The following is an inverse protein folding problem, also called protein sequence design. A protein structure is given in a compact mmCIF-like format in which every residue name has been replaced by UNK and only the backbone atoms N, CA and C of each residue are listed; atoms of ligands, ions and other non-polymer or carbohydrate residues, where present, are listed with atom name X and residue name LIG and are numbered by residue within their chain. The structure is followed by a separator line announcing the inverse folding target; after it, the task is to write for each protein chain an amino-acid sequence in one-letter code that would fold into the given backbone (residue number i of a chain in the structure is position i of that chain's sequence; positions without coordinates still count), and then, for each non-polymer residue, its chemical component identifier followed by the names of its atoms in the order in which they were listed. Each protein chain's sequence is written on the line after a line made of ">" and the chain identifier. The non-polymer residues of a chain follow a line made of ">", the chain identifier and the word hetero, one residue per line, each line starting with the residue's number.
data_IF_933264209093
#
_entry.id   IF_933264209093
#
_cell.length_a   1.000
_cell.length_b   1.000
_cell.length_c   1.000
_cell.angle_alpha   90.00
_cell.angle_beta   90.00
_cell.angle_gamma   90.00
#
_symmetry.space_group_name_H-M   'P 1'
#
loop_
_entity.id
_entity.type
_entity.pdbx_description
1 polymer ?
#
# COMPACT_ATOMS: atom_id res chain seq x y z
N UNK A 1 42.43 59.64 1.15
CA UNK A 1 42.29 59.43 1.90
C UNK A 1 42.60 57.75 2.38
N UNK A 2 42.89 57.86 3.78
CA UNK A 2 43.05 56.10 4.34
C UNK A 2 41.97 55.52 4.46
N UNK A 3 41.65 54.46 3.43
CA UNK A 3 40.68 53.06 3.93
C UNK A 3 41.17 52.64 4.71
N UNK A 4 40.89 52.97 6.19
CA UNK A 4 41.58 51.96 7.58
C UNK A 4 39.66 51.23 7.67
N UNK A 5 40.38 49.73 7.52
CA UNK A 5 39.71 48.95 7.64
C UNK A 5 40.17 48.02 8.80
N UNK A 6 38.96 47.00 9.95
CA UNK A 6 39.13 46.44 10.64
C UNK A 6 38.73 44.49 9.91
N UNK A 7 39.52 44.02 10.49
CA UNK A 7 39.02 42.40 10.38
C UNK A 7 38.42 41.89 11.91
N UNK A 8 37.78 41.23 11.71
CA UNK A 8 36.89 40.36 12.62
C UNK A 8 36.36 39.48 12.34
N UNK A 9 36.27 38.16 13.64
CA UNK A 9 35.96 36.63 13.39
C UNK A 9 34.86 36.53 14.56
N UNK A 10 33.55 35.80 13.71
CA UNK A 10 32.82 35.51 14.72
C UNK A 10 33.13 34.47 15.03
N UNK A 11 32.24 34.19 16.88
CA UNK A 11 32.38 33.24 17.60
C UNK A 11 31.04 33.25 17.88
N UNK A 12 30.22 31.66 18.28
CA UNK A 12 29.42 31.30 18.95
C UNK A 12 29.61 30.88 20.25
N UNK A 13 28.70 30.78 20.78
CA UNK A 13 29.29 30.40 22.41
C UNK A 13 29.19 28.77 22.55
N UNK A 14 28.66 28.10 21.78
CA UNK A 14 29.25 27.23 21.25
C UNK A 14 30.57 26.62 21.10
N UNK A 15 31.63 27.25 20.92
CA UNK A 15 32.69 27.57 19.98
C UNK A 15 32.99 27.10 18.72
N UNK A 16 31.63 27.28 17.65
CA UNK A 16 31.77 27.48 16.49
C UNK A 16 32.75 28.90 16.10
N UNK A 17 33.66 28.31 15.08
CA UNK A 17 34.29 29.65 14.50
C UNK A 17 33.89 29.92 13.21
N UNK A 18 33.66 31.38 12.77
CA UNK A 18 33.37 31.87 11.42
C UNK A 18 34.35 32.17 10.57
N UNK A 19 34.86 32.26 9.36
CA UNK A 19 35.52 33.26 8.72
C UNK A 19 35.98 34.44 8.69
N UNK A 20 36.75 34.85 8.46
CA UNK A 20 37.04 36.15 9.31
C UNK A 20 36.21 37.25 7.91
N UNK A 21 35.92 38.16 8.70
CA UNK A 21 35.02 39.25 7.30
C UNK A 21 36.39 40.65 7.52
N UNK A 22 36.27 41.30 7.22
CA UNK A 22 36.88 42.87 6.40
C UNK A 22 35.65 43.47 6.96
N UNK A 23 35.67 44.58 7.37
CA UNK A 23 34.85 45.83 7.80
C UNK A 23 35.97 47.39 7.32
N UNK A 24 34.75 47.91 6.35
CA UNK A 24 35.57 49.23 6.09
C UNK A 24 34.82 50.41 6.63
N UNK A 25 35.87 51.49 7.23
CA UNK A 25 35.64 52.73 7.58
C UNK A 25 34.70 53.46 7.24
N UNK A 26 34.74 53.10 5.29
CA UNK A 26 33.78 54.02 4.73
C UNK A 26 32.51 53.49 4.59
N UNK A 27 31.99 52.17 4.80
CA UNK A 27 31.01 51.72 4.99
C UNK A 27 29.94 52.33 6.39
N UNK A 28 30.65 53.17 7.01
CA UNK A 28 30.12 53.98 8.14
C UNK A 28 28.96 55.14 7.97
N UNK A 29 27.81 55.35 8.62
CA UNK A 29 27.02 56.41 7.67
C UNK A 29 27.70 57.63 8.00
N UNK A 30 27.49 58.86 7.37
CA UNK A 30 27.85 60.47 7.83
C UNK A 30 27.79 60.94 8.93
N UNK A 31 28.86 61.37 10.14
CA UNK A 31 28.43 62.06 11.05
C UNK A 31 28.76 61.00 12.18
N UNK A 32 29.01 59.74 11.84
CA UNK A 32 29.39 59.06 13.10
C UNK A 32 31.10 58.63 13.15
N UNK A 33 31.21 58.65 15.04
CA UNK A 33 32.29 58.12 15.50
C UNK A 33 32.76 56.60 14.84
N UNK A 34 33.87 56.38 14.67
CA UNK A 34 34.59 55.05 14.31
C UNK A 34 35.27 54.55 15.53
N UNK A 35 34.07 53.87 16.32
CA UNK A 35 34.52 53.05 17.62
C UNK A 35 33.48 51.93 17.34
N UNK A 36 33.50 50.88 18.92
CA UNK A 36 33.10 50.10 19.09
C UNK A 36 31.24 49.21 18.56
N UNK A 37 30.79 50.67 18.99
CA UNK A 37 29.47 50.95 18.72
C UNK A 37 29.31 50.33 16.97
N UNK A 38 29.91 51.72 16.50
CA UNK A 38 29.28 51.73 14.98
C UNK A 38 30.16 50.38 14.50
N UNK A 39 31.32 50.10 14.86
CA UNK A 39 31.67 48.55 14.56
C UNK A 39 30.60 47.48 14.56
N UNK A 40 30.04 47.10 15.78
CA UNK A 40 28.94 46.11 15.86
C UNK A 40 27.91 46.12 15.06
N UNK A 41 27.19 47.61 14.75
CA UNK A 41 26.15 47.38 13.65
C UNK A 41 26.53 47.20 12.02
N UNK A 42 27.83 47.68 11.69
CA UNK A 42 28.28 47.32 10.86
C UNK A 42 28.49 45.46 10.37
N UNK A 43 29.16 45.16 11.52
CA UNK A 43 29.25 43.53 11.32
C UNK A 43 27.66 42.89 11.37
N UNK A 44 27.08 42.92 12.12
CA UNK A 44 25.59 43.03 12.07
C UNK A 44 24.79 43.50 10.86
N UNK A 45 25.24 43.99 9.95
CA UNK A 45 24.39 43.95 8.39
C UNK A 45 25.36 43.33 7.63
N UNK A 46 26.56 43.55 7.88
CA UNK A 46 27.41 42.36 6.92
C UNK A 46 27.54 41.48 6.89
N UNK A 47 27.07 40.49 7.76
CA UNK A 47 27.10 39.19 8.82
C UNK A 47 25.29 38.77 8.97
N UNK A 48 24.94 39.81 8.11
CA UNK A 48 23.15 39.58 8.78
C UNK A 48 23.02 37.94 8.73
N UNK A 49 22.83 37.82 7.41
CA UNK A 49 22.71 35.84 8.03
C UNK A 49 23.03 35.03 8.55
N UNK A 50 24.41 35.25 9.35
CA UNK A 50 24.49 35.07 10.49
C UNK A 50 24.40 35.58 11.91
N UNK A 51 23.85 36.67 12.03
CA UNK A 51 23.62 37.31 13.15
C UNK A 51 22.21 38.06 13.22
N UNK A 52 21.29 37.37 12.40
CA UNK A 52 19.73 38.21 12.31
C UNK A 52 19.06 37.90 13.61
N UNK A 53 19.44 36.89 14.00
CA UNK A 53 18.59 35.97 15.53
C UNK A 53 19.02 36.39 16.42
N UNK A 54 20.27 37.51 16.94
CA UNK A 54 20.92 38.07 17.34
C UNK A 54 20.48 39.87 17.78
N UNK A 55 19.73 39.74 19.17
CA UNK A 55 20.00 41.25 19.71
C UNK A 55 21.11 41.97 19.35
N UNK A 56 21.21 43.45 19.19
CA UNK A 56 22.43 44.27 19.17
C UNK A 56 23.35 44.28 20.72
N UNK A 57 22.22 44.16 21.74
CA UNK A 57 22.68 44.07 22.76
C UNK A 57 23.61 42.72 23.62
N UNK A 58 23.82 42.10 22.41
CA UNK A 58 24.27 40.40 22.48
C UNK A 58 25.27 40.07 22.18
N UNK A 59 26.00 41.47 21.27
CA UNK A 59 26.82 41.05 20.82
C UNK A 59 28.13 41.38 21.19
N UNK A 60 28.88 41.14 21.28
CA UNK A 60 30.37 41.34 22.46
C UNK A 60 31.55 41.56 21.64
N UNK A 61 32.34 42.47 21.63
CA UNK A 61 33.71 42.57 20.51
C UNK A 61 35.15 42.60 21.76
N UNK A 62 35.48 41.75 21.46
CA UNK A 62 36.59 41.23 22.29
C UNK A 62 37.94 41.48 21.48
N UNK A 63 39.45 41.77 22.24
CA UNK A 63 40.70 42.01 21.81
C UNK A 63 41.05 40.76 20.92
N UNK A 64 42.06 40.91 19.74
CA UNK A 64 42.49 39.43 19.07
C UNK A 64 42.99 38.35 19.57
N UNK A 65 43.18 38.55 20.90
CA UNK A 65 44.41 37.79 21.37
C UNK A 65 43.52 37.21 22.91
N UNK A 66 42.20 37.95 22.87
CA UNK A 66 41.11 37.09 24.22
C UNK A 66 40.65 35.70 24.11
N UNK A 67 41.09 34.57 24.96
CA UNK A 67 41.19 33.37 24.75
C UNK A 67 39.64 33.06 25.90
N UNK A 68 39.28 31.98 24.98
CA UNK A 68 38.04 31.35 25.52
C UNK A 68 38.48 30.79 27.20
N UNK A 69 37.32 30.73 28.14
CA UNK A 69 35.88 31.13 27.52
C UNK A 69 35.83 33.14 27.57
N UNK A 70 34.83 33.26 26.75
CA UNK A 70 34.81 35.01 26.54
C UNK A 70 33.79 35.28 28.13
N UNK A 71 34.43 36.21 28.69
CA UNK A 71 33.60 36.79 29.67
C UNK A 71 33.48 38.06 29.40
N UNK A 72 32.37 38.52 29.65
CA UNK A 72 31.80 39.76 29.58
C UNK A 72 32.28 40.93 30.01
N UNK A 73 33.29 40.66 31.35
CA UNK A 73 34.38 41.62 31.43
C UNK A 73 35.41 42.32 30.87
N UNK A 74 35.61 41.29 29.98
CA UNK A 74 36.95 41.38 28.82
C UNK A 74 36.35 41.97 27.65
N UNK A 75 34.88 42.37 27.33
CA UNK A 75 34.74 42.78 26.32
C UNK A 75 34.69 44.43 25.85
N UNK A 76 35.45 44.86 25.08
CA UNK A 76 35.65 46.90 24.37
C UNK A 76 34.18 47.12 24.69
N UNK A 77 34.24 48.04 25.30
CA UNK A 77 33.13 48.81 25.89
C UNK A 77 32.56 50.00 24.25
N UNK A 78 31.40 49.78 24.16
CA UNK A 78 30.80 50.62 22.82
C UNK A 78 31.03 51.93 22.36
N UNK A 79 31.74 52.45 23.50
CA UNK A 79 32.37 53.69 23.09
C UNK A 79 33.91 53.84 22.54
N UNK A 80 34.48 52.54 23.15
CA UNK A 80 36.32 52.40 22.83
C UNK A 80 36.10 52.32 21.57
N UNK A 81 37.50 53.52 21.43
CA UNK A 81 38.25 53.47 20.12
C UNK A 81 38.99 52.29 19.14
N UNK A 82 38.29 51.65 18.27
CA UNK A 82 38.35 50.49 17.20
C UNK A 82 40.10 50.10 17.81
N UNK A 83 40.84 49.24 18.07
CA UNK A 83 42.30 48.98 18.44
C UNK A 83 43.32 49.07 16.97
N UNK A 84 43.97 49.71 17.46
CA UNK A 84 44.87 50.40 15.97
C UNK A 84 45.42 48.65 15.45
N UNK A 85 45.64 47.36 16.25
CA UNK A 85 46.38 46.23 15.56
C UNK A 85 45.04 45.98 14.93
N UNK A 86 44.30 46.27 14.64
CA UNK A 86 42.96 45.07 14.45
C UNK A 86 43.27 44.99 12.43
N UNK A 87 43.90 45.45 12.27
CA UNK A 87 44.58 46.00 10.39
C UNK A 87 45.04 45.10 9.94
N UNK A 88 45.37 43.98 10.49
CA UNK A 88 45.80 42.79 9.75
C UNK A 88 46.19 41.75 11.02
N UNK A 89 46.96 40.63 10.72
CA UNK A 89 46.75 39.36 10.71
C UNK A 89 45.44 38.69 12.02
N UNK A 90 45.95 39.13 12.99
CA UNK A 90 44.53 39.36 13.90
C UNK A 90 42.91 39.52 14.31
N UNK A 91 42.18 39.36 13.80
CA UNK A 91 40.72 40.20 13.52
C UNK A 91 40.27 39.99 15.49
N UNK A 92 39.80 41.32 14.91
CA UNK A 92 38.87 41.31 16.86
C UNK A 92 37.93 40.30 16.63
N UNK A 93 37.74 39.78 17.61
CA UNK A 93 37.07 38.64 18.08
C UNK A 93 35.10 39.08 18.12
N UNK A 94 34.30 38.60 17.49
CA UNK A 94 32.74 39.19 17.27
C UNK A 94 32.40 37.76 18.08
N UNK A 95 31.38 37.81 19.33
CA UNK A 95 30.69 37.00 20.00
C UNK A 95 29.15 37.05 19.77
N UNK A 96 28.59 36.35 19.59
CA UNK A 96 26.70 36.43 19.72
C UNK A 96 26.13 35.03 20.09
N UNK A 97 25.50 34.70 20.48
CA UNK A 97 24.38 33.92 21.21
C UNK A 97 23.70 33.14 20.11
N UNK A 98 24.14 31.80 20.18
CA UNK A 98 24.15 30.64 19.52
C UNK A 98 22.82 30.81 18.59
N UNK A 99 22.63 30.59 17.65
CA UNK A 99 21.29 31.10 17.01
C UNK A 99 20.00 29.81 17.54
N UNK A 100 19.20 30.23 17.77
CA UNK A 100 18.03 29.40 18.53
C UNK A 100 17.72 28.27 17.81
N UNK A 101 18.28 27.32 18.21
CA UNK A 101 18.31 25.67 17.97
C UNK A 101 16.66 25.27 16.84
N UNK A 102 16.70 25.66 15.69
CA UNK A 102 15.52 25.12 14.93
C UNK A 102 15.17 23.34 15.65
N UNK A 103 14.27 23.43 16.59
CA UNK A 103 13.93 22.56 16.90
C UNK A 103 13.12 22.10 15.56
N UNK A 104 13.75 20.70 15.10
CA UNK A 104 13.22 19.93 13.75
C UNK A 104 11.66 19.85 13.62
N UNK A 105 10.84 20.59 12.99
CA UNK A 105 9.61 20.94 12.98
C UNK A 105 9.13 19.46 13.67
N UNK A 106 8.15 19.58 14.74
CA UNK A 106 7.70 17.99 14.96
C UNK A 106 6.95 17.20 13.57
N UNK A 107 7.76 16.55 13.32
CA UNK A 107 7.56 15.78 11.56
C UNK A 107 6.13 15.26 12.09
N UNK A 108 5.08 15.65 11.05
CA UNK A 108 3.56 15.23 11.48
C UNK A 108 3.27 13.94 10.41
N UNK A 109 3.12 12.50 11.17
CA UNK A 109 2.37 11.71 10.82
C UNK A 109 1.24 11.59 10.82
N UNK A 110 0.50 10.72 9.49
CA UNK A 110 -0.82 10.59 9.62
C UNK A 110 -1.14 9.25 10.11
N UNK A 111 -2.30 8.93 10.73
CA UNK A 111 -2.35 7.21 11.33
C UNK A 111 -3.95 6.82 10.63
N UNK A 112 -3.56 5.82 10.04
CA UNK A 112 -5.14 4.92 9.67
C UNK A 112 -4.95 3.76 10.41
N UNK A 113 -6.11 3.47 10.82
CA UNK A 113 -6.65 2.44 11.30
C UNK A 113 -7.40 1.93 10.83
N UNK A 114 -8.33 0.42 10.83
CA UNK A 114 -9.29 -0.57 10.52
C UNK A 114 -9.22 -2.05 11.10
N UNK A 115 -10.64 -2.44 10.34
CA UNK A 115 -11.01 -3.77 10.16
C UNK A 115 -11.36 -4.28 9.31
N UNK A 116 -11.10 -5.15 8.53
CA UNK A 116 -11.84 -5.94 7.98
C UNK A 116 -12.29 -7.15 8.03
N UNK A 117 -14.13 -6.97 7.82
CA UNK A 117 -14.77 -7.79 8.89
C UNK A 117 -15.48 -9.56 8.28
N UNK A 118 -14.85 -10.17 8.85
CA UNK A 118 -15.02 -11.95 8.33
C UNK A 118 -13.89 -12.25 7.40
N UNK A 119 -12.68 -11.00 7.50
CA UNK A 119 -11.14 -11.54 6.84
C UNK A 119 -10.99 -12.95 6.38
N UNK A 120 -11.58 -13.82 7.48
CA UNK A 120 -10.84 -15.41 7.62
C UNK A 120 -11.71 -16.11 6.31
N UNK A 121 -12.44 -15.79 6.08
CA UNK A 121 -13.49 -16.16 4.62
C UNK A 121 -12.76 -15.87 3.79
N UNK A 122 -11.97 -15.20 3.65
CA UNK A 122 -11.22 -14.76 2.44
C UNK A 122 -9.65 -15.51 2.43
N UNK A 123 -9.13 -15.63 1.25
CA UNK A 123 -7.38 -16.21 1.05
C UNK A 123 -7.23 -14.38 0.31
N UNK A 124 -5.77 -14.16 0.98
CA UNK A 124 -4.88 -13.26 0.38
C UNK A 124 -5.24 -11.81 1.34
N UNK A 125 -6.42 -12.10 1.94
CA UNK A 125 -6.99 -10.47 2.52
C UNK A 125 -5.75 -9.82 3.56
N UNK A 126 -4.79 -10.70 4.16
CA UNK A 126 -3.84 -9.88 5.20
C UNK A 126 -2.36 -9.67 3.96
N UNK A 127 -2.15 -10.62 2.90
CA UNK A 127 -1.26 -10.26 2.01
C UNK A 127 -1.25 -8.87 1.44
N UNK A 128 -2.97 -8.80 1.19
CA UNK A 128 -3.20 -7.52 0.04
C UNK A 128 -3.15 -6.08 0.97
N UNK A 129 -2.80 -5.75 2.61
CA UNK A 129 -3.18 -4.96 3.67
C UNK A 129 -1.55 -4.80 3.10
N UNK A 130 -0.48 -5.81 2.85
CA UNK A 130 0.53 -5.43 2.92
C UNK A 130 1.07 -4.77 1.46
N UNK A 131 0.41 -5.48 0.68
CA UNK A 131 0.72 -4.93 -0.69
C UNK A 131 0.19 -3.20 -0.47
N UNK A 132 -0.70 -3.37 -0.18
CA UNK A 132 -1.12 -1.84 -0.33
C UNK A 132 -0.76 -0.76 0.45
N UNK A 133 -0.45 -1.43 1.78
CA UNK A 133 1.15 -0.50 2.53
C UNK A 133 2.03 -0.57 1.92
N UNK A 134 2.62 -0.98 1.27
CA UNK A 134 4.04 -0.88 0.50
C UNK A 134 3.81 0.34 -0.18
N UNK A 135 2.39 -0.06 -1.01
CA UNK A 135 2.26 0.62 -2.41
C UNK A 135 2.05 2.13 -2.45
N UNK A 136 1.61 2.13 -0.71
CA UNK A 136 1.49 3.97 -0.31
C UNK A 136 2.16 4.41 0.83
N UNK A 137 3.22 3.95 1.02
CA UNK A 137 4.08 4.16 1.75
C UNK A 137 4.19 3.75 3.40
N UNK A 138 3.25 2.83 3.75
CA UNK A 138 2.48 3.00 5.20
C UNK A 138 4.06 2.36 5.90
N UNK A 139 4.15 2.99 7.37
CA UNK A 139 4.74 2.78 8.03
C UNK A 139 4.22 2.07 9.34
N UNK A 140 5.29 1.46 10.07
CA UNK A 140 5.02 0.81 11.81
C UNK A 140 5.61 0.79 12.80
N UNK A 141 5.19 1.13 13.36
CA UNK A 141 6.09 1.59 15.06
C UNK A 141 6.85 0.07 15.36
N UNK A 142 8.49 -0.02 15.26
CA UNK A 142 9.23 -0.77 15.87
C UNK A 142 8.67 -1.50 17.45
N UNK A 143 8.37 -0.14 18.17
CA UNK A 143 7.84 -0.07 19.51
C UNK A 143 6.46 -1.58 19.74
N UNK A 144 5.77 -1.02 18.83
CA UNK A 144 4.24 -1.42 18.85
C UNK A 144 4.21 -2.80 18.00
N UNK A 145 5.30 -2.85 16.95
CA UNK A 145 5.39 -4.20 15.93
C UNK A 145 4.57 -3.83 15.32
N UNK A 146 4.05 -4.72 14.39
CA UNK A 146 3.60 -4.79 13.07
C UNK A 146 1.88 -5.02 13.37
N UNK A 147 1.15 -4.08 13.48
CA UNK A 147 -0.12 -4.51 13.74
C UNK A 147 -0.98 -4.26 12.33
N UNK A 148 -0.85 -5.73 11.95
CA UNK A 148 -2.04 -6.24 11.00
C UNK A 148 -1.77 -7.79 11.20
N UNK A 149 -3.29 -7.98 12.13
CA UNK A 149 -3.21 -9.15 12.60
C UNK A 149 -4.79 -9.65 12.35
N UNK A 150 -5.18 -10.90 12.75
CA UNK A 150 -6.66 -11.38 12.82
C UNK A 150 -6.93 -11.21 14.33
N UNK A 151 -8.06 -10.73 14.86
CA UNK A 151 -8.71 -10.93 15.66
C UNK A 151 -10.19 -11.38 15.49
N UNK A 152 -10.00 -12.48 15.86
CA UNK A 152 -10.82 -13.76 15.68
C UNK A 152 -11.30 -13.74 14.36
N UNK A 153 -12.25 -14.00 13.56
CA UNK A 153 -12.51 -13.58 12.04
C UNK A 153 -12.12 -12.51 11.17
N UNK A 154 -11.73 -11.53 12.29
CA UNK A 154 -11.83 -10.15 11.05
C UNK A 154 -9.56 -9.67 11.46
N UNK A 155 -10.14 -9.38 10.41
CA UNK A 155 -8.29 -8.83 10.57
C UNK A 155 -8.22 -7.27 10.28
N UNK A 156 -7.86 -6.93 11.35
CA UNK A 156 -7.18 -5.52 12.21
C UNK A 156 -5.78 -5.43 11.44
N UNK A 157 -5.91 -3.54 10.96
CA UNK A 157 -4.85 -3.08 10.77
C UNK A 157 -4.22 -1.39 11.30
N UNK A 158 -3.37 -1.29 11.63
CA UNK A 158 -2.90 0.00 12.00
C UNK A 158 -1.77 0.56 11.33
N UNK A 159 -1.71 1.81 10.74
CA UNK A 159 -0.28 2.18 9.80
C UNK A 159 -0.46 3.37 9.48
N UNK A 160 1.36 4.08 9.59
CA UNK A 160 1.64 5.42 9.79
C UNK A 160 1.92 5.87 8.45
N UNK A 161 1.55 7.24 7.89
CA UNK A 161 2.32 7.64 6.83
C UNK A 161 2.49 9.05 6.49
N UNK A 162 4.05 9.34 5.58
CA UNK A 162 4.46 10.66 5.75
C UNK A 162 3.45 11.90 5.67
N UNK A 163 2.47 11.61 4.71
CA UNK A 163 1.41 12.66 4.37
C UNK A 163 0.52 11.90 4.20
N UNK A 164 -0.60 13.19 4.18
CA UNK A 164 -1.95 12.92 4.31
C UNK A 164 -2.63 12.18 2.68
N UNK A 165 -2.30 12.51 1.78
CA UNK A 165 -2.55 11.84 0.75
C UNK A 165 -2.04 10.75 0.45
N UNK A 166 -0.81 10.00 1.18
CA UNK A 166 -0.76 8.72 0.75
C UNK A 166 -1.18 7.78 1.85
N UNK A 167 -1.81 8.91 3.10
CA UNK A 167 -3.03 7.78 3.61
C UNK A 167 -4.21 7.99 3.07
N UNK A 168 -4.45 9.15 2.24
CA UNK A 168 -6.17 8.70 1.59
C UNK A 168 -6.23 7.92 1.10
N UNK A 169 -4.59 7.81 -0.07
CA UNK A 169 -4.62 6.70 -1.00
C UNK A 169 -5.34 5.31 -0.82
N UNK A 170 -4.25 4.59 0.22
CA UNK A 170 -4.36 3.91 1.12
C UNK A 170 -5.93 3.68 1.53
N UNK A 171 -6.45 4.47 2.48
CA UNK A 171 -8.12 4.36 2.69
C UNK A 171 -8.47 4.34 1.53
N UNK A 172 -8.40 4.53 0.21
CA UNK A 172 -9.01 4.18 -1.09
C UNK A 172 -9.32 3.05 -1.17
N UNK A 173 -8.16 2.61 -1.26
CA UNK A 173 -7.56 1.03 -1.76
C UNK A 173 -8.16 0.22 -0.83
N UNK A 174 -8.23 0.52 0.46
CA UNK A 174 -8.82 -0.35 1.03
C UNK A 174 -10.60 0.03 1.05
N UNK A 175 -11.23 1.22 0.71
CA UNK A 175 -12.39 0.95 0.28
C UNK A 175 -13.28 0.42 -0.99
N UNK A 176 -11.97 0.63 -1.48
CA UNK A 176 -12.27 -0.53 -3.41
C UNK A 176 -12.45 -2.19 -2.76
N UNK A 177 -12.23 -2.45 -1.25
CA UNK A 177 -12.79 -3.70 -0.80
C UNK A 177 -13.85 -3.61 -0.59
N UNK A 178 -14.67 -2.66 0.08
CA UNK A 178 -15.94 -2.58 -0.09
C UNK A 178 -16.64 -2.58 -1.13
N UNK A 179 -16.62 -2.44 -2.41
CA UNK A 179 -17.16 -2.72 -3.62
C UNK A 179 -17.15 -4.23 -3.94
N UNK A 180 -15.87 -4.72 -3.69
CA UNK A 180 -15.73 -6.33 -3.82
C UNK A 180 -15.90 -7.64 -2.88
N UNK A 181 -16.39 -6.72 -1.53
CA UNK A 181 -16.93 -7.49 -0.27
C UNK A 181 -17.67 -8.92 -0.59
N UNK A 182 -18.83 -8.79 -1.26
CA UNK A 182 -19.44 -10.16 -2.10
C UNK A 182 -18.84 -11.12 -2.24
N UNK A 183 -18.03 -10.82 -3.58
CA UNK A 183 -17.11 -11.87 -4.31
C UNK A 183 -16.10 -12.32 -3.85
N UNK A 184 -15.25 -11.61 -2.73
CA UNK A 184 -14.28 -12.05 -1.58
C UNK A 184 -14.75 -12.70 -0.04
N UNK A 185 -16.46 -12.73 -0.32
CA UNK A 185 -16.86 -13.34 1.47
C UNK A 185 -16.57 -12.33 2.21
N UNK A 186 -16.21 -11.07 2.21
CA UNK A 186 -16.03 -10.07 3.29
C UNK A 186 -17.22 -9.88 3.74
N UNK A 187 -17.27 -9.65 5.36
CA UNK A 187 -18.27 -8.40 5.85
C UNK A 187 -18.38 -6.94 5.50
N UNK A 188 -17.33 -6.97 4.95
CA UNK A 188 -17.11 -5.09 4.84
C UNK A 188 -15.65 -4.61 5.16
N UNK A 189 -15.26 -3.63 5.20
CA UNK A 189 -14.31 -2.93 5.82
C UNK A 189 -14.57 -1.16 6.14
N UNK A 190 -14.15 -1.63 7.42
CA UNK A 190 -13.89 0.12 8.57
C UNK A 190 -13.03 0.34 8.92
N UNK A 191 -13.30 1.41 8.66
CA UNK A 191 -12.05 2.45 8.92
C UNK A 191 -12.23 3.70 10.53
N UNK A 192 -11.43 3.29 11.17
CA UNK A 192 -11.02 4.08 12.43
C UNK A 192 -9.80 4.54 12.78
N UNK A 193 -9.62 6.03 12.66
CA UNK A 193 -10.67 7.07 12.54
C UNK A 193 -11.05 6.85 10.92
N UNK A 194 -12.27 7.36 10.75
CA UNK A 194 -12.96 7.42 9.56
C UNK A 194 -12.19 8.48 8.24
N UNK A 195 -10.70 9.53 8.80
CA UNK A 195 -9.92 10.17 7.68
C UNK A 195 -8.88 10.18 9.50
N UNK A 196 -7.77 10.25 8.05
CA UNK A 196 -6.28 9.90 8.66
C UNK A 196 -5.98 11.31 9.90
N UNK A 197 -5.80 10.54 10.61
CA UNK A 197 -5.14 11.57 12.21
C UNK A 197 -4.30 11.97 12.31
N UNK A 198 -3.60 13.28 12.32
CA UNK A 198 -2.40 13.67 12.20
C UNK A 198 -2.18 13.15 13.90
N UNK A 199 -0.61 12.37 14.03
CA UNK A 199 -0.01 12.20 14.83
C UNK A 199 1.65 12.70 15.25
N UNK A 200 2.40 12.92 15.88
CA UNK A 200 3.88 13.32 15.96
C UNK A 200 4.01 11.82 15.10
N UNK A 201 5.25 12.18 14.69
CA UNK A 201 6.39 11.26 13.41
C UNK A 201 7.35 10.96 14.85
N UNK A 202 7.49 9.97 14.92
CA UNK A 202 7.91 8.72 16.11
C UNK A 202 9.42 8.15 15.23
N UNK A 203 10.29 8.27 15.85
CA UNK A 203 11.93 7.72 15.14
C UNK A 203 12.02 6.34 14.71
N UNK A 204 11.11 5.73 15.56
CA UNK A 204 11.14 4.16 15.62
C UNK A 204 9.80 3.71 14.18
N UNK A 205 9.53 4.88 13.46
CA UNK A 205 8.95 4.34 12.34
C UNK A 205 9.60 3.93 11.15
N UNK A 206 9.20 2.19 10.92
CA UNK A 206 9.61 1.93 10.10
C UNK A 206 8.89 1.24 8.75
N UNK A 207 9.61 1.20 7.44
CA UNK A 207 8.16 0.88 6.55
C UNK A 207 8.19 -0.42 6.21
N UNK A 208 6.63 -0.41 5.99
CA UNK A 208 6.08 -1.68 5.48
C UNK A 208 6.76 -2.38 4.34
N UNK A 209 7.75 -3.69 3.88
CA UNK A 209 7.41 -4.13 2.80
C UNK A 209 6.61 -5.55 2.61
N UNK A 210 6.00 -5.91 1.67
CA UNK A 210 5.78 -6.97 1.28
C UNK A 210 6.14 -8.42 1.75
N UNK A 211 7.43 -8.23 1.09
CA UNK A 211 7.97 -9.36 2.06
C UNK A 211 8.23 -9.22 3.54
N UNK A 212 7.33 -8.49 4.37
CA UNK A 212 7.40 -8.97 5.45
C UNK A 212 6.56 -9.82 5.91
N UNK A 213 5.47 -9.56 5.56
CA UNK A 213 4.47 -10.82 4.89
C UNK A 213 4.72 -12.19 5.24
N UNK A 214 4.45 -13.09 6.37
CA UNK A 214 5.19 -14.19 6.75
C UNK A 214 3.60 -15.09 6.53
N UNK A 215 3.36 -16.16 4.75
CA UNK A 215 2.64 -16.96 4.94
C UNK A 215 2.37 -18.09 5.86
N UNK A 216 1.87 -17.99 7.04
CA UNK A 216 1.82 -18.91 7.84
C UNK A 216 -0.17 -19.36 7.87
N UNK A 217 0.27 -20.97 7.81
CA UNK A 217 -1.50 -21.90 7.89
C UNK A 217 -2.11 -21.56 9.07
N UNK A 218 -1.91 -21.05 10.07
CA UNK A 218 -2.91 -20.36 11.30
C UNK A 218 -3.64 -19.47 11.51
N UNK A 219 -3.33 -18.13 10.53
CA UNK A 219 -3.46 -16.98 10.64
C UNK A 219 -3.99 -16.55 9.50
N UNK A 220 -3.88 -16.92 8.66
CA UNK A 220 -5.16 -16.77 6.89
C UNK A 220 -4.44 -17.80 6.11
N UNK A 221 -5.91 -18.24 5.64
CA UNK A 221 -5.76 -19.65 4.32
C UNK A 221 -4.91 -19.23 3.24
N UNK A 222 -4.29 -20.05 3.36
CA UNK A 222 -2.46 -19.33 2.90
C UNK A 222 -2.27 -19.26 1.31
N UNK A 223 -1.28 -18.21 1.30
CA UNK A 223 -1.11 -18.00 -0.18
C UNK A 223 0.39 -17.47 -0.24
N UNK A 224 1.08 -18.08 -1.15
CA UNK A 224 2.26 -17.49 -1.40
C UNK A 224 2.15 -16.21 -1.89
N UNK A 225 3.77 -15.25 -1.76
CA UNK A 225 3.96 -14.16 -2.69
C UNK A 225 3.68 -13.79 -4.16
N UNK A 226 3.99 -15.03 -4.63
CA UNK A 226 3.81 -15.12 -5.99
C UNK A 226 2.44 -15.62 -6.48
N UNK A 227 1.40 -16.24 -5.78
CA UNK A 227 0.13 -16.02 -5.41
C UNK A 227 -0.88 -14.55 -4.73
N UNK A 228 0.01 -13.95 -4.05
CA UNK A 228 -0.64 -12.84 -4.06
C UNK A 228 -0.39 -11.88 -5.28
N UNK A 229 0.65 -11.71 -6.18
CA UNK A 229 1.22 -11.02 -7.48
C UNK A 229 -0.27 -11.51 -8.12
N UNK A 230 -0.78 -12.68 -8.56
CA UNK A 230 -1.66 -13.34 -9.45
C UNK A 230 -3.07 -12.83 -8.82
N UNK A 231 -3.19 -12.10 -7.97
CA UNK A 231 -4.46 -11.13 -7.29
C UNK A 231 -4.51 -9.91 -7.24
N UNK A 232 -5.45 -9.37 -7.58
CA UNK A 232 -5.99 -7.98 -7.76
C UNK A 232 -6.07 -7.43 -6.13
N UNK A 233 -7.12 -8.29 -5.70
CA UNK A 233 -7.72 -8.17 -4.00
C UNK A 233 -7.97 -8.86 -3.75
N UNK A 234 -8.75 -10.12 -2.78
CA UNK A 234 -9.15 -11.42 -2.04
C UNK A 234 -10.00 -12.20 -3.28
N UNK A 235 -9.67 -13.45 -2.86
CA UNK A 235 -10.68 -14.05 -3.27
C UNK A 235 -10.74 -15.62 -1.96
N UNK A 236 -12.39 -15.64 -2.32
CA UNK A 236 -12.78 -16.66 -1.04
C UNK A 236 -12.38 -17.93 -0.74
N UNK A 237 -12.47 -18.56 0.15
CA UNK A 237 -11.81 -19.60 0.91
C UNK A 237 -12.51 -20.48 -0.04
N UNK A 238 -12.11 -21.33 -1.17
CA UNK A 238 -12.56 -22.58 -1.78
C UNK A 238 -11.29 -23.94 -1.76
N UNK A 239 -12.43 -25.02 -1.65
CA UNK A 239 -11.93 -26.20 -1.00
C UNK A 239 -11.28 -27.05 -2.54
N UNK A 240 -9.95 -27.33 -2.17
CA UNK A 240 -9.05 -27.98 -3.38
C UNK A 240 -9.59 -29.33 -3.50
N UNK A 241 -10.00 -30.39 -4.58
CA UNK A 241 -10.38 -31.53 -4.92
C UNK A 241 -9.28 -32.01 -4.62
N UNK A 242 -9.80 -33.63 -4.01
CA UNK A 242 -8.99 -34.51 -3.42
C UNK A 242 -8.64 -35.47 -5.09
N UNK A 243 -7.29 -35.25 -5.57
CA UNK A 243 -6.66 -35.88 -7.10
C UNK A 243 -7.38 -37.25 -7.28
N UNK A 244 -8.05 -38.68 -6.16
CA UNK A 244 -8.40 -39.20 -6.37
C UNK A 244 -10.09 -39.32 -6.53
N UNK A 245 -10.73 -38.00 -6.24
CA UNK A 245 -12.42 -38.18 -6.28
C UNK A 245 -12.42 -38.34 -7.35
N UNK A 246 -14.44 -38.59 -7.20
CA UNK A 246 -15.30 -38.73 -8.52
C UNK A 246 -15.31 -37.64 -9.19
N UNK A 247 -15.28 -36.35 -7.84
CA UNK A 247 -15.63 -35.10 -8.90
C UNK A 247 -14.22 -34.83 -9.83
N UNK A 248 -13.21 -34.86 -9.38
CA UNK A 248 -12.13 -34.61 -10.78
C UNK A 248 -12.24 -35.35 -11.62
N UNK A 249 -12.48 -36.62 -11.27
CA UNK A 249 -12.36 -38.14 -12.71
C UNK A 249 -13.53 -37.62 -13.75
N UNK A 250 -14.41 -37.58 -13.10
CA UNK A 250 -15.80 -37.16 -13.66
C UNK A 250 -16.53 -36.38 -14.40
N UNK A 251 -16.56 -35.00 -13.93
CA UNK A 251 -16.70 -33.97 -13.48
C UNK A 251 -15.95 -32.49 -13.52
N UNK A 252 -14.47 -32.56 -13.92
CA UNK A 252 -13.71 -31.73 -14.18
C UNK A 252 -13.93 -31.13 -15.97
N UNK A 253 -13.82 -29.79 -15.43
CA UNK A 253 -14.09 -28.98 -16.91
C UNK A 253 -12.83 -28.82 -18.02
N UNK A 254 -12.14 -28.28 -16.94
CA UNK A 254 -11.01 -28.47 -18.03
C UNK A 254 -10.39 -29.40 -17.41
N UNK A 255 -8.56 -29.82 -18.40
CA UNK A 255 -7.60 -30.64 -18.37
C UNK A 255 -6.86 -30.93 -17.41
N UNK A 256 -6.81 -32.14 -16.19
CA UNK A 256 -6.40 -32.05 -15.16
C UNK A 256 -4.94 -32.60 -15.17
N UNK A 257 -3.69 -31.67 -14.55
CA UNK A 257 -2.33 -31.48 -14.52
C UNK A 257 -1.52 -31.56 -13.60
N UNK A 258 -0.76 -32.59 -13.50
CA UNK A 258 0.28 -32.81 -12.27
C UNK A 258 0.50 -31.52 -11.40
N UNK A 259 1.07 -30.73 -11.92
CA UNK A 259 1.15 -29.53 -11.52
C UNK A 259 0.13 -28.30 -11.16
N UNK A 260 -1.14 -28.49 -11.28
CA UNK A 260 -2.25 -27.72 -11.11
C UNK A 260 -3.30 -28.15 -10.13
N UNK A 261 -3.34 -27.28 -8.98
CA UNK A 261 -4.75 -28.20 -7.84
C UNK A 261 -5.65 -27.62 -8.98
N UNK A 262 -6.74 -28.39 -8.60
CA UNK A 262 -8.40 -28.18 -8.60
C UNK A 262 -9.08 -27.66 -8.20
N UNK A 263 -10.06 -27.21 -7.83
CA UNK A 263 -11.11 -26.50 -7.15
C UNK A 263 -12.83 -27.35 -7.12
N UNK A 264 -13.21 -27.36 -6.08
CA UNK A 264 -14.70 -27.47 -6.13
C UNK A 264 -15.00 -26.22 -6.64
N UNK A 265 -15.54 -26.30 -7.70
CA UNK A 265 -17.11 -25.02 -8.11
C UNK A 265 -17.87 -25.42 -7.96
N UNK A 266 -19.10 -24.43 -7.34
CA UNK A 266 -20.51 -24.65 -6.94
C UNK A 266 -21.20 -23.84 -7.68
N UNK A 267 -21.94 -24.79 -8.26
CA UNK A 267 -23.14 -24.05 -9.77
C UNK A 267 -23.88 -22.79 -9.21
N UNK A 268 -24.98 -23.87 -7.47
CA UNK A 268 -25.58 -23.04 -7.16
C UNK A 268 -24.32 -22.45 -5.90
N UNK A 269 -25.35 -21.44 -5.33
CA UNK A 269 -24.48 -20.36 -4.12
C UNK A 269 -24.66 -20.84 -3.42
N UNK A 270 -23.76 -21.01 -2.06
CA UNK A 270 -23.64 -22.07 -1.11
C UNK A 270 -24.01 -21.45 0.16
N UNK A 271 -24.30 -19.79 -0.15
CA UNK A 271 -24.76 -19.11 0.73
C UNK A 271 -26.35 -19.42 0.61
N UNK A 272 -27.48 -19.33 -0.48
CA UNK A 272 -28.29 -19.35 -0.61
C UNK A 272 -29.09 -20.68 -1.27
N UNK A 273 -27.96 -21.40 -1.13
CA UNK A 273 -28.71 -22.83 -1.22
C UNK A 273 -27.72 -24.06 -0.02
N UNK A 274 -27.60 -23.38 0.93
CA UNK A 274 -27.09 -24.45 2.18
C UNK A 274 -26.84 -25.80 1.84
N UNK A 275 -28.16 -26.59 1.75
CA UNK A 275 -28.34 -28.25 0.88
C UNK A 275 -27.98 -28.54 0.40
N UNK A 276 -27.16 -27.63 -0.70
CA UNK A 276 -26.79 -28.22 -1.64
C UNK A 276 -25.17 -28.34 -1.26
N UNK A 277 -24.70 -27.97 -0.66
CA UNK A 277 -23.35 -27.58 -0.27
C UNK A 277 -22.12 -28.73 -0.80
N UNK A 278 -23.00 -30.09 -0.47
CA UNK A 278 -22.28 -30.88 -0.65
C UNK A 278 -22.63 -31.96 -1.50
N UNK A 279 -23.71 -31.55 -2.42
CA UNK A 279 -24.23 -32.43 -3.56
C UNK A 279 -23.00 -32.18 -4.38
N UNK A 280 -22.60 -33.44 -5.15
CA UNK A 280 -21.49 -33.37 -5.96
C UNK A 280 -22.23 -33.14 -7.79
N UNK A 281 -23.83 -33.03 -7.69
CA UNK A 281 -24.44 -32.79 -8.84
C UNK A 281 -24.83 -30.94 -8.75
N UNK A 282 -24.34 -30.38 -7.67
CA UNK A 282 -24.54 -29.00 -7.63
C UNK A 282 -22.62 -28.76 -7.83
N UNK A 283 -21.88 -29.16 -8.41
CA UNK A 283 -20.16 -29.32 -8.45
C UNK A 283 -19.49 -29.58 -9.60
N UNK A 284 -18.72 -28.64 -10.72
CA UNK A 284 -17.64 -29.06 -10.79
C UNK A 284 -16.31 -28.94 -10.68
N UNK A 285 -15.14 -29.58 -11.09
CA UNK A 285 -14.06 -29.23 -10.69
C UNK A 285 -13.09 -28.61 -12.13
N UNK A 286 -13.00 -27.66 -11.78
CA UNK A 286 -11.96 -27.00 -12.69
C UNK A 286 -10.41 -26.35 -11.96
N UNK A 287 -9.30 -25.97 -12.75
CA UNK A 287 -8.52 -25.50 -12.35
C UNK A 287 -8.42 -23.85 -11.95
N UNK A 288 -7.90 -23.40 -10.90
CA UNK A 288 -7.72 -21.77 -10.43
C UNK A 288 -8.84 -20.96 -11.14
N UNK A 289 -7.87 -21.02 -12.31
CA UNK A 289 -7.91 -19.86 -13.27
C UNK A 289 -9.25 -19.98 -14.21
N UNK A 290 -9.77 -21.26 -14.46
CA UNK A 290 -11.18 -21.27 -15.16
C UNK A 290 -12.35 -20.90 -13.94
N UNK A 291 -11.81 -21.52 -12.02
CA UNK A 291 -12.77 -20.87 -11.61
C UNK A 291 -12.64 -19.72 -11.33
N UNK A 292 -12.01 -18.93 -11.31
CA UNK A 292 -12.13 -17.51 -11.14
C UNK A 292 -12.66 -16.89 -12.11
N UNK A 293 -12.75 -17.48 -13.56
CA UNK A 293 -13.30 -17.09 -14.51
C UNK A 293 -14.80 -17.38 -14.76
N UNK A 294 -15.28 -18.63 -13.82
CA UNK A 294 -16.49 -19.32 -13.91
C UNK A 294 -17.64 -18.07 -12.68
N UNK A 295 -16.58 -18.02 -12.01
CA UNK A 295 -17.69 -17.04 -10.34
C UNK A 295 -17.36 -15.64 -10.63
N UNK A 296 -16.28 -15.03 -11.59
CA UNK A 296 -15.92 -13.59 -11.59
C UNK A 296 -15.09 -12.95 -10.42
N UNK A 297 -14.06 -14.13 -9.90
CA UNK A 297 -13.36 -13.53 -8.92
C UNK A 297 -11.95 -13.82 -10.01
N UNK A 298 -11.53 -12.43 -9.18
CA UNK A 298 -10.10 -11.39 -9.57
C UNK A 298 -10.07 -11.44 -10.90
N UNK A 299 -11.19 -11.03 -11.65
CA UNK A 299 -11.07 -10.46 -13.15
C UNK A 299 -11.47 -8.90 -13.38
N UNK A 300 -11.14 -8.43 -13.81
CA UNK A 300 -11.37 -6.79 -14.15
C UNK A 300 -12.50 -6.46 -14.25
N UNK A 301 -13.32 -7.17 -14.85
CA UNK A 301 -15.06 -6.63 -15.32
C UNK A 301 -15.72 -6.65 -13.83
N UNK A 302 -15.20 -7.56 -12.94
CA UNK A 302 -16.12 -8.29 -11.59
C UNK A 302 -17.12 -8.73 -11.53
N UNK A 303 -17.09 -9.21 -13.25
CA UNK A 303 -18.38 -10.52 -13.31
C UNK A 303 -17.66 -11.84 -13.60
N UNK A 304 -18.48 -13.18 -14.03
CA UNK A 304 -17.78 -14.16 -14.51
C UNK A 304 -17.57 -14.17 -15.98
N UNK A 305 -17.07 -14.49 -16.56
CA UNK A 305 -16.29 -14.42 -18.07
C UNK A 305 -16.73 -16.15 -18.50
N UNK A 306 -17.10 -16.87 -17.92
CA UNK A 306 -17.60 -17.96 -18.80
C UNK A 306 -18.69 -18.27 -18.20
N UNK A 307 -20.06 -18.56 -19.26
CA UNK A 307 -20.99 -19.20 -18.92
C UNK A 307 -21.03 -20.48 -19.30
N UNK A 308 -22.07 -22.00 -18.47
CA UNK A 308 -22.22 -23.18 -18.59
C UNK A 308 -23.53 -23.70 -18.70
N UNK A 309 -24.14 -24.14 -20.33
CA UNK A 309 -25.32 -24.10 -20.48
C UNK A 309 -24.92 -25.58 -20.86
N UNK A 310 -26.58 -26.33 -20.46
CA UNK A 310 -26.68 -27.29 -20.89
C UNK A 310 -26.92 -27.65 -21.90
N UNK A 311 -26.57 -28.69 -22.87
CA UNK A 311 -27.11 -29.20 -23.98
C UNK A 311 -27.71 -30.44 -23.70
N UNK A 312 -27.23 -31.98 -23.47
CA UNK A 312 -27.90 -32.86 -23.52
C UNK A 312 -27.33 -33.79 -23.06
N UNK A 313 -27.60 -34.81 -22.27
CA UNK A 313 -27.44 -36.53 -21.56
C UNK A 313 -27.70 -37.76 -22.24
N UNK A 314 -27.06 -38.95 -21.82
CA UNK A 314 -27.17 -39.97 -22.01
C UNK A 314 -28.66 -40.46 -21.08
N UNK A 315 -29.44 -40.91 -22.14
CA UNK A 315 -30.52 -41.74 -21.48
C UNK A 315 -29.93 -42.71 -20.28
N UNK A 316 -29.23 -43.51 -20.62
CA UNK A 316 -28.42 -44.72 -19.60
C UNK A 316 -27.51 -44.23 -19.18
N UNK A 317 -27.05 -44.75 -17.67
CA UNK A 317 -25.85 -44.93 -17.14
C UNK A 317 -24.51 -45.69 -17.53
N UNK A 318 -23.34 -45.39 -17.90
CA UNK A 318 -22.50 -45.96 -18.38
C UNK A 318 -21.78 -46.72 -17.19
N UNK A 319 -21.69 -48.06 -17.26
CA UNK A 319 -21.07 -48.87 -16.58
C UNK A 319 -19.51 -48.90 -16.29
N UNK A 320 -19.28 -48.22 -17.55
CA UNK A 320 -17.17 -47.94 -17.59
C UNK A 320 -16.99 -46.47 -16.86
N UNK A 321 -18.52 -45.83 -16.20
CA UNK A 321 -18.05 -45.02 -15.87
C UNK A 321 -18.91 -44.66 -14.51
N UNK A 322 -18.22 -45.51 -13.82
CA UNK A 322 -19.27 -45.94 -12.38
C UNK A 322 -20.98 -45.34 -12.38
N UNK A 323 -21.61 -46.25 -13.39
CA UNK A 323 -22.99 -45.89 -13.22
C UNK A 323 -23.62 -44.12 -13.59
N UNK A 324 -22.44 -43.58 -14.13
CA UNK A 324 -22.94 -42.23 -14.29
C UNK A 324 -23.80 -41.72 -15.50
N UNK A 325 -24.49 -40.65 -15.72
CA UNK A 325 -24.93 -40.41 -17.20
C UNK A 325 -23.92 -38.97 -17.40
N UNK A 326 -23.65 -39.37 -18.98
CA UNK A 326 -23.38 -38.47 -19.95
C UNK A 326 -23.54 -36.92 -19.98
N UNK A 327 -23.07 -35.87 -19.58
CA UNK A 327 -23.90 -34.82 -19.88
C UNK A 327 -23.23 -33.91 -20.82
N UNK A 328 -23.03 -32.99 -21.79
CA UNK A 328 -23.34 -32.46 -23.26
C UNK A 328 -22.97 -31.27 -22.21
N UNK A 329 -22.38 -30.09 -22.38
CA UNK A 329 -22.33 -29.17 -22.04
C UNK A 329 -21.60 -27.85 -22.69
N UNK A 330 -22.61 -27.23 -23.00
CA UNK A 330 -21.56 -26.20 -23.92
C UNK A 330 -20.68 -24.64 -22.71
N UNK A 331 -19.69 -24.85 -23.29
CA UNK A 331 -18.79 -23.41 -22.33
C UNK A 331 -19.11 -22.12 -23.40
N UNK A 332 -19.50 -21.29 -23.14
CA UNK A 332 -19.34 -19.79 -23.34
C UNK A 332 -18.67 -18.94 -22.68
N UNK A 333 -17.41 -18.40 -23.77
CA UNK A 333 -16.62 -17.46 -23.08
C UNK A 333 -17.04 -16.16 -23.43
N UNK A 334 -16.61 -15.01 -22.25
CA UNK A 334 -17.30 -13.46 -22.84
C UNK A 334 -16.02 -13.00 -23.80
N UNK A 335 -14.72 -13.22 -23.84
CA UNK A 335 -13.84 -12.81 -24.79
C UNK A 335 -13.08 -14.46 -25.66
N UNK A 336 -12.83 -14.16 -26.27
CA UNK A 336 -12.20 -15.02 -27.87
C UNK A 336 -10.95 -15.46 -27.40
N UNK A 337 -10.01 -14.70 -26.39
CA UNK A 337 -9.11 -15.49 -25.86
C UNK A 337 -8.77 -15.98 -24.94
N UNK A 338 -9.72 -16.06 -24.29
CA UNK A 338 -10.22 -16.90 -23.13
C UNK A 338 -10.63 -18.45 -23.67
N UNK A 339 -11.25 -18.15 -24.49
CA UNK A 339 -12.02 -19.55 -25.37
C UNK A 339 -10.45 -20.20 -25.85
N UNK A 340 -9.58 -19.23 -26.79
CA UNK A 340 -8.38 -19.71 -27.03
C UNK A 340 -7.53 -20.33 -26.30
N UNK A 341 -7.31 -20.15 -24.93
CA UNK A 341 -6.38 -20.64 -24.00
C UNK A 341 -7.22 -21.81 -23.37
N UNK A 342 -8.36 -21.88 -23.20
CA UNK A 342 -9.18 -23.34 -23.03
C UNK A 342 -8.39 -24.41 -22.67
N UNK A 343 -8.09 -25.71 -22.08
CA UNK A 343 -7.06 -26.76 -22.17
C UNK A 343 -8.83 -27.41 -21.54
N UNK A 344 -9.67 -28.22 -22.39
CA UNK A 344 -10.82 -28.51 -22.11
C UNK A 344 -10.63 -30.31 -21.64
N UNK A 345 -11.20 -30.56 -20.78
CA UNK A 345 -11.30 -32.36 -20.33
C UNK A 345 -11.79 -33.00 -21.67
N UNK A 346 -11.63 -34.27 -21.67
CA UNK A 346 -12.22 -35.16 -22.21
C UNK A 346 -12.48 -35.05 -24.35
N UNK A 347 -13.46 -35.79 -24.69
CA UNK A 347 -13.81 -35.53 -25.58
C UNK A 347 -15.12 -34.09 -26.00
N UNK A 348 -14.11 -33.12 -25.97
CA UNK A 348 -14.55 -31.92 -26.44
C UNK A 348 -13.87 -31.47 -27.81
N UNK A 349 -15.19 -30.24 -28.26
CA UNK A 349 -15.32 -30.16 -29.31
C UNK A 349 -15.55 -28.40 -29.97
N UNK A 350 -14.57 -27.22 -30.31
CA UNK A 350 -14.52 -26.14 -30.30
C UNK A 350 -15.94 -25.85 -30.97
N UNK A 351 -16.85 -25.31 -31.25
CA UNK A 351 -17.89 -24.92 -31.79
C UNK A 351 -17.67 -23.74 -32.75
N UNK A 352 -17.53 -22.43 -32.20
CA UNK A 352 -16.79 -21.55 -32.52
C UNK A 352 -15.92 -20.69 -32.09
N UNK A 353 -16.10 -19.50 -32.22
CA UNK A 353 -14.28 -18.45 -32.01
C UNK A 353 -14.35 -17.95 -30.25
N UNK A 354 -16.14 -18.25 -29.85
CA UNK A 354 -15.89 -18.30 -28.18
C UNK A 354 -16.44 -18.92 -27.42
N UNK A 355 -17.18 -20.25 -28.15
CA UNK A 355 -17.67 -21.46 -27.38
C UNK A 355 -17.08 -22.77 -27.62
N UNK A 356 -17.19 -23.43 -26.44
CA UNK A 356 -16.95 -25.03 -26.59
C UNK A 356 -17.30 -25.94 -25.88
N UNK A 357 -17.94 -27.23 -26.71
CA UNK A 357 -18.18 -28.42 -26.40
C UNK A 357 -17.68 -29.14 -25.23
N UNK A 358 -18.15 -29.89 -24.63
CA UNK A 358 -17.33 -30.77 -23.49
C UNK A 358 -18.60 -31.83 -22.62
N UNK A 359 -17.87 -32.93 -22.31
CA UNK A 359 -18.48 -33.76 -21.97
C UNK A 359 -18.12 -34.22 -20.71
N UNK A 360 -19.29 -34.22 -19.36
CA UNK A 360 -19.02 -34.97 -17.77
C UNK A 360 -19.80 -35.93 -17.82
N UNK A 361 -19.77 -36.43 -16.48
CA UNK A 361 -20.20 -38.09 -16.46
C UNK A 361 -20.82 -37.44 -14.90
N UNK A 362 -21.60 -37.42 -14.50
CA UNK A 362 -22.81 -36.88 -13.17
C UNK A 362 -23.72 -37.98 -12.92
N UNK A 363 -23.60 -38.28 -11.69
CA UNK A 363 -24.84 -39.22 -10.89
C UNK A 363 -26.08 -39.10 -11.11
N UNK A 364 -27.15 -37.66 -10.99
CA UNK A 364 -27.95 -37.06 -11.30
C UNK A 364 -28.23 -36.18 -12.43
N UNK A 365 -28.44 -35.83 -13.61
CA UNK A 365 -28.61 -35.39 -14.55
C UNK A 365 -29.66 -34.04 -14.60
N UNK A 366 -30.54 -34.70 -14.11
CA UNK A 366 -31.68 -33.82 -13.80
C UNK A 366 -31.50 -32.51 -12.91
N UNK A 367 -31.01 -33.32 -11.50
CA UNK A 367 -30.58 -32.37 -10.43
C UNK A 367 -29.03 -31.23 -11.07
N UNK A 368 -27.98 -31.63 -12.11
CA UNK A 368 -27.17 -31.55 -12.64
C UNK A 368 -27.26 -30.26 -13.19
N UNK A 369 -28.54 -30.18 -13.92
CA UNK A 369 -29.10 -29.50 -15.52
C UNK A 369 -29.56 -28.19 -14.52
N UNK A 370 -30.45 -28.59 -13.56
CA UNK A 370 -30.99 -27.57 -12.77
C UNK A 370 -30.52 -26.46 -12.25
N UNK A 371 -28.84 -26.89 -11.85
CA UNK A 371 -27.83 -26.79 -11.34
C UNK A 371 -26.86 -25.87 -12.26
N UNK A 372 -27.11 -26.42 -13.67
CA UNK A 372 -26.23 -25.58 -14.05
C UNK A 372 -27.18 -24.54 -15.38
N UNK A 373 -28.16 -24.66 -15.69
CA UNK A 373 -29.35 -22.99 -15.86
C UNK A 373 -29.78 -22.54 -15.07
N UNK A 374 -29.45 -22.62 -13.95
CA UNK A 374 -29.28 -21.63 -12.80
C UNK A 374 -28.04 -20.81 -12.70
N UNK A 375 -26.96 -21.62 -12.94
CA UNK A 375 -25.80 -20.74 -12.86
C UNK A 375 -25.45 -20.02 -14.17
N UNK A 376 -25.93 -20.37 -15.45
CA UNK A 376 -26.07 -19.75 -16.94
C UNK A 376 -26.59 -18.57 -16.74
N UNK A 377 -28.12 -18.94 -16.11
CA UNK A 377 -29.19 -17.54 -16.06
C UNK A 377 -28.80 -16.55 -15.45
N UNK A 378 -28.09 -16.90 -14.42
CA UNK A 378 -27.33 -16.42 -13.55
C UNK A 378 -26.52 -14.85 -13.77
N UNK A 379 -25.03 -15.98 -15.03
CA UNK A 379 -24.04 -15.12 -15.28
C UNK A 379 -24.49 -14.29 -16.68
N UNK A 380 -25.44 -14.89 -17.24
CA UNK A 380 -25.91 -14.33 -18.45
C UNK A 380 -26.64 -13.03 -18.57
N UNK A 381 -27.34 -12.74 -17.22
CA UNK A 381 -28.06 -11.73 -17.10
C UNK A 381 -26.79 -10.86 -16.47
N UNK A 382 -25.88 -11.18 -15.80
CA UNK A 382 -24.44 -10.25 -15.54
C UNK A 382 -23.90 -9.78 -16.82
N UNK A 383 -23.98 -10.40 -17.88
CA UNK A 383 -23.17 -10.12 -18.94
C UNK A 383 -23.99 -9.36 -19.78
N UNK A 384 -25.13 -9.48 -19.64
CA UNK A 384 -26.33 -8.62 -20.32
C UNK A 384 -26.18 -6.59 -19.47
N UNK A 385 -26.15 -7.07 -18.38
CA UNK A 385 -26.47 -5.60 -17.18
C UNK A 385 -24.82 -4.98 -17.73
N UNK A 386 -23.89 -5.45 -17.61
CA UNK A 386 -22.53 -5.67 -18.30
C UNK A 386 -21.83 -4.43 -19.62
N UNK A 387 -23.13 -5.36 -20.79
CA UNK A 387 -22.88 -5.08 -22.31
C UNK A 387 -24.11 -3.66 -22.40
N UNK A 388 -24.78 -3.19 -21.32
CA UNK A 388 -25.57 -2.30 -21.44
C UNK A 388 -25.23 -1.47 -21.00
N UNK A 389 -24.52 -1.39 -19.62
CA UNK A 389 -23.57 0.11 -19.04
C UNK A 389 -22.39 0.06 -20.53
N UNK A 390 -21.54 -0.90 -20.72
CA UNK A 390 -20.76 -0.05 -22.01
C UNK A 390 -21.21 0.43 -23.01
N UNK A 391 -22.08 0.26 -23.28
CA UNK A 391 -23.23 0.96 -24.59
C UNK A 391 -23.68 2.38 -24.27
N UNK A 392 -23.85 2.53 -22.82
CA UNK A 392 -24.61 3.98 -22.41
C UNK A 392 -23.89 5.07 -22.33
N UNK A 393 -22.37 4.29 -22.57
CA UNK A 393 -20.90 5.49 -22.70
C UNK A 393 -21.29 5.71 -24.08
#
# INVERSE_FOLDING_TARGET
>A
MSSSSVWVQLFYEDKRKGNPAQIYKSDLREGRDWNVASLSELVKDKLKEELDHAGFTEIFVYPPDTEQPFSQDKALNSWDPIPSNSSGPQPLIVVAPDPPQQQPANEIAFLVGGTVIDAKQSKGARGNVFKFLENHYGHYSLTDGIQVDYTGNNLTFKAYFRSYDAACAFQNAMNQWEIHKELAHLGGVTLDPPTPAAVPWQSDFTRFYLQDYKPNDHESPCQTLDQLHSYHLSVPVTEPVEPTSNLLRYQCIDQPMPHINHYKCHLKDKAKFKQLQRNENNMVAASWLFHQQLDGLNVAEGIPLVALSFKTASNDRLVSHNRRYRVTLLVEFFYQELAAAFAPTGLARKIDETSWEISLYVEDKDMFKECIDWKSANTKKQWNDHREFLNAE
#
